data_IF_103851168042
#
_entry.id   IF_103851168042
#
_cell.length_a   1.000
_cell.length_b   1.000
_cell.length_c   1.000
_cell.angle_alpha   90.00
_cell.angle_beta   90.00
_cell.angle_gamma   90.00
#
_symmetry.space_group_name_H-M   'P 1'
#
loop_
_entity.id
_entity.type
_entity.pdbx_description
1 polymer ?
#
# COMPACT_ATOMS: atom_id res chain seq x y z
N UNK A 1 20.79 -9.32 -3.19
CA UNK A 1 19.38 -9.51 -3.92
C UNK A 1 18.48 -9.23 -3.00
N UNK A 2 17.93 -8.57 -3.32
CA UNK A 2 16.97 -7.75 -2.51
C UNK A 2 15.82 -8.36 -2.26
N UNK A 3 15.12 -8.69 -0.85
CA UNK A 3 14.48 -9.74 -0.88
C UNK A 3 13.16 -8.90 -0.79
N UNK A 4 12.92 -7.53 -0.95
CA UNK A 4 11.84 -6.36 -0.88
C UNK A 4 10.10 -6.92 -1.52
N UNK A 5 10.94 -7.62 -2.71
CA UNK A 5 9.73 -7.49 -4.15
C UNK A 5 9.57 -9.10 -4.42
N UNK A 6 9.73 -10.19 -2.92
CA UNK A 6 8.95 -11.60 -3.73
C UNK A 6 7.63 -11.71 -3.82
N UNK A 7 7.33 -11.19 -1.81
CA UNK A 7 6.44 -11.33 -1.72
C UNK A 7 5.41 -10.69 -2.10
N UNK A 8 4.94 -9.46 -2.97
CA UNK A 8 3.99 -8.94 -3.61
C UNK A 8 3.30 -9.71 -4.61
N UNK A 9 4.22 -10.91 -5.21
CA UNK A 9 3.45 -11.60 -6.32
C UNK A 9 3.27 -12.70 -5.95
N UNK A 10 3.18 -12.90 -4.45
CA UNK A 10 2.28 -13.81 -3.65
C UNK A 10 0.72 -13.55 -3.37
N UNK A 11 0.94 -12.54 -3.15
CA UNK A 11 -0.70 -11.57 -2.81
C UNK A 11 -1.52 -11.38 -4.21
N UNK A 12 -0.75 -11.52 -5.58
CA UNK A 12 -1.57 -11.04 -6.73
C UNK A 12 -1.98 -12.67 -7.12
N UNK A 13 -1.25 -14.03 -6.53
CA UNK A 13 -1.61 -14.98 -6.97
C UNK A 13 -2.89 -15.56 -5.90
N UNK A 14 -2.70 -15.23 -4.82
CA UNK A 14 -4.29 -15.60 -4.50
C UNK A 14 -5.17 -14.26 -4.49
N UNK A 15 -5.49 -13.11 -5.09
CA UNK A 15 -6.00 -12.02 -5.82
C UNK A 15 -6.61 -11.18 -4.84
N UNK A 16 -5.83 -10.61 -3.86
CA UNK A 16 -5.57 -9.69 -3.06
C UNK A 16 -6.02 -8.53 -3.36
N UNK A 17 -7.87 -8.13 -3.64
CA UNK A 17 -8.03 -6.36 -3.92
C UNK A 17 -7.49 -5.52 -3.65
N UNK A 18 -6.60 -5.15 -2.25
CA UNK A 18 -5.94 -4.17 -1.78
C UNK A 18 -4.91 -4.37 -1.08
N UNK A 19 -3.61 -3.76 -1.42
CA UNK A 19 -2.47 -4.48 -0.19
C UNK A 19 -1.81 -3.11 -0.22
N UNK A 20 -0.92 -3.17 1.20
CA UNK A 20 -0.46 -2.26 1.50
C UNK A 20 1.16 -2.61 1.60
N UNK A 21 1.93 -1.14 1.41
CA UNK A 21 3.29 -1.33 1.47
C UNK A 21 3.71 -0.20 2.64
N UNK A 22 4.38 -0.45 3.71
CA UNK A 22 4.99 0.82 4.62
C UNK A 22 5.91 0.68 4.40
N UNK A 23 6.69 1.86 3.90
CA UNK A 23 8.55 2.20 3.88
C UNK A 23 8.73 3.53 4.32
N UNK A 24 9.68 2.93 5.60
CA UNK A 24 10.02 3.80 6.23
C UNK A 24 11.38 4.49 5.87
N UNK A 25 12.29 3.63 5.33
CA UNK A 25 13.60 4.23 4.33
C UNK A 25 12.89 5.64 3.69
N UNK A 26 11.96 5.19 3.09
CA UNK A 26 11.21 6.70 2.09
C UNK A 26 10.35 7.45 2.82
N UNK A 27 10.07 6.97 4.29
CA UNK A 27 8.84 7.76 4.89
C UNK A 27 7.85 7.61 3.84
N UNK A 28 6.90 6.17 3.31
CA UNK A 28 6.04 6.46 2.48
C UNK A 28 5.10 4.92 2.71
N UNK A 29 3.92 5.40 2.48
CA UNK A 29 2.49 4.33 2.53
C UNK A 29 2.58 4.29 1.40
N UNK A 30 2.90 3.13 0.27
CA UNK A 30 1.87 2.55 -1.12
C UNK A 30 0.44 2.02 -0.80
N UNK A 31 -0.19 2.24 -1.16
CA UNK A 31 -1.46 1.20 -1.83
C UNK A 31 -1.80 0.86 -2.62
N UNK A 32 -2.13 -0.42 -3.04
CA UNK A 32 -1.70 -1.80 -4.18
C UNK A 32 -3.64 -1.95 -4.49
N UNK A 33 -3.80 -1.68 -5.59
CA UNK A 33 -4.90 -2.28 -6.17
C UNK A 33 -5.08 -2.89 -7.06
N UNK A 34 -5.99 -4.46 -7.13
CA UNK A 34 -5.30 -5.47 -8.28
C UNK A 34 -7.08 -4.95 -9.08
N UNK A 35 -6.59 -4.63 -10.07
CA UNK A 35 -7.52 -4.39 -10.88
C UNK A 35 -7.43 -5.34 -12.55
N UNK A 36 -8.53 -5.62 -12.90
CA UNK A 36 -8.65 -6.58 -14.45
C UNK A 36 -7.38 -5.59 -15.09
N UNK A 37 -6.18 -6.12 -15.38
CA UNK A 37 -5.16 -5.59 -16.06
C UNK A 37 -4.54 -4.42 -16.04
N UNK A 38 -4.60 -4.17 -14.77
CA UNK A 38 -3.19 -3.09 -14.31
C UNK A 38 -3.18 -3.24 -12.64
N UNK A 39 -1.83 -2.85 -12.64
CA UNK A 39 -1.53 -2.93 -10.69
C UNK A 39 -2.11 -1.21 -10.68
N UNK A 40 -2.92 -0.80 -9.87
CA UNK A 40 -2.81 0.79 -9.95
C UNK A 40 -1.96 0.73 -8.10
N UNK A 41 -0.96 1.61 -8.06
CA UNK A 41 -0.39 1.59 -7.12
C UNK A 41 -0.42 3.37 -6.57
N UNK A 42 -0.55 3.71 -5.75
CA UNK A 42 -0.73 5.26 -4.93
C UNK A 42 0.24 4.85 -3.80
N UNK A 43 0.67 6.46 -4.16
CA UNK A 43 1.65 6.53 -2.66
C UNK A 43 1.57 7.64 -2.01
N UNK A 44 1.40 7.57 -0.61
CA UNK A 44 1.17 8.36 0.28
C UNK A 44 2.03 9.38 1.10
N UNK A 45 2.67 10.27 1.54
CA UNK A 45 3.67 10.82 2.52
C UNK A 45 3.50 11.80 3.35
N UNK A 46 3.94 11.61 4.61
CA UNK A 46 3.75 13.13 5.63
C UNK A 46 1.81 12.79 6.07
N UNK A 47 1.55 14.01 6.09
CA UNK A 47 0.21 14.41 6.39
C UNK A 47 -0.98 14.04 5.08
N UNK A 48 -0.45 13.33 4.05
CA UNK A 48 -1.43 12.69 2.86
C UNK A 48 -2.35 11.83 3.70
N UNK A 49 -3.66 12.01 3.22
CA UNK A 49 -4.65 11.16 3.54
C UNK A 49 -4.82 9.80 2.65
N UNK A 50 -4.85 8.98 3.33
CA UNK A 50 -4.55 7.38 2.49
C UNK A 50 -5.92 7.00 1.84
N UNK A 51 -6.22 6.76 1.30
CA UNK A 51 -7.64 6.34 0.03
C UNK A 51 -7.39 4.77 0.17
N UNK A 52 -8.25 4.27 1.01
CA UNK A 52 -8.61 2.90 0.76
C UNK A 52 -9.54 2.62 -0.17
N UNK A 53 -9.37 1.56 -1.05
CA UNK A 53 -10.98 1.25 -1.70
C UNK A 53 -11.85 0.18 -0.93
N UNK A 54 -11.16 -0.64 0.07
CA UNK A 54 -11.47 -2.19 0.94
C UNK A 54 -11.92 -1.04 2.47
N UNK A 55 -11.74 0.06 2.72
CA UNK A 55 -11.75 0.88 3.68
C UNK A 55 -12.00 2.02 4.21
N UNK A 56 -13.41 1.88 2.63
CA UNK A 56 -13.45 3.92 2.52
C UNK A 56 -13.97 4.54 4.07
N UNK A 57 -13.66 4.38 4.70
CA UNK A 57 -13.73 4.78 6.27
C UNK A 57 -12.72 5.39 7.41
N UNK A 58 -11.53 4.71 6.55
CA UNK A 58 -10.33 4.60 7.24
C UNK A 58 -9.87 5.90 7.17
N UNK A 59 -9.66 6.90 7.80
CA UNK A 59 -8.88 8.49 8.25
C UNK A 59 -7.87 8.30 8.70
N UNK A 60 -6.85 7.55 8.18
CA UNK A 60 -5.60 7.78 8.35
C UNK A 60 -4.16 8.71 7.19
N UNK A 61 -3.35 9.52 7.98
CA UNK A 61 -2.38 9.71 7.11
C UNK A 61 -0.99 9.06 7.18
N UNK A 62 -0.06 8.78 5.94
CA UNK A 62 0.98 8.14 5.99
C UNK A 62 1.99 8.32 7.11
N UNK A 63 1.95 9.50 8.22
CA UNK A 63 2.52 10.00 9.07
C UNK A 63 2.34 9.42 10.37
N UNK A 64 0.73 9.04 10.57
CA UNK A 64 -0.08 8.13 11.32
C UNK A 64 0.21 6.81 11.30
N UNK A 65 0.55 6.25 10.16
CA UNK A 65 0.85 4.77 9.77
C UNK A 65 2.40 4.34 10.32
N UNK A 66 2.97 5.26 9.78
CA UNK A 66 4.50 5.39 9.90
C UNK A 66 5.03 5.29 11.60
N UNK A 67 3.99 6.08 12.50
CA UNK A 67 4.49 6.55 13.53
C UNK A 67 4.01 5.67 14.79
N UNK A 68 3.40 4.30 14.21
CA UNK A 68 2.75 3.17 14.64
C UNK A 68 3.52 2.44 15.66
#
# INVERSE_FOLDING_TARGET
MNYKNTDIYLLWAIKIPESWIVDWDESKVSVLLLVEGSDRRREFTGSEQIISQTFPELSLTAEEVLSA
#
